data_IF_739980387811
#
_entry.id   IF_739980387811
#
_cell.length_a   1.000
_cell.length_b   1.000
_cell.length_c   1.000
_cell.angle_alpha   90.00
_cell.angle_beta   90.00
_cell.angle_gamma   90.00
#
_symmetry.space_group_name_H-M   'P 1'
#
loop_
_entity.id
_entity.type
_entity.pdbx_description
1 polymer ?
#
# COMPACT_ATOMS: atom_id res chain seq x y z
N UNK A 1 21.08 -1.83 -17.47
CA UNK A 1 19.82 -1.50 -17.96
C UNK A 1 20.27 0.11 -18.85
N UNK A 2 19.79 0.36 -19.72
CA UNK A 2 19.56 1.79 -20.45
C UNK A 2 19.17 2.94 -20.32
N UNK A 3 19.95 3.88 -19.92
CA UNK A 3 19.35 5.27 -20.00
C UNK A 3 17.25 5.11 -20.18
N UNK A 4 17.19 4.47 -21.20
CA UNK A 4 15.95 4.60 -21.86
C UNK A 4 15.05 3.45 -21.33
N UNK A 5 15.30 2.70 -20.45
CA UNK A 5 14.65 1.21 -19.72
C UNK A 5 14.15 2.07 -18.42
N UNK A 6 15.33 2.72 -17.52
CA UNK A 6 14.98 3.57 -16.42
C UNK A 6 13.83 4.86 -16.32
N UNK A 7 14.09 5.22 -17.69
CA UNK A 7 12.68 6.61 -17.50
C UNK A 7 11.66 5.71 -18.33
N UNK A 8 11.72 4.55 -18.36
CA UNK A 8 10.52 4.46 -19.01
C UNK A 8 9.04 3.30 -17.86
N UNK A 9 10.18 2.95 -16.67
CA UNK A 9 10.13 2.53 -15.40
C UNK A 9 9.31 3.64 -14.86
N UNK A 10 10.09 5.00 -14.53
CA UNK A 10 9.85 5.99 -14.16
C UNK A 10 8.12 6.32 -14.25
N UNK A 11 8.28 7.03 -16.03
CA UNK A 11 7.19 7.24 -16.62
C UNK A 11 5.74 6.10 -15.75
N UNK A 12 5.59 4.53 -15.96
CA UNK A 12 4.80 3.83 -15.59
C UNK A 12 4.32 4.03 -14.50
N UNK A 13 5.35 4.01 -13.44
CA UNK A 13 5.70 3.84 -11.88
C UNK A 13 3.92 5.50 -11.52
N UNK A 14 4.75 6.88 -12.21
CA UNK A 14 4.02 7.90 -11.97
C UNK A 14 2.85 7.62 -12.72
N UNK A 15 2.87 7.42 -13.70
CA UNK A 15 1.20 7.28 -13.95
C UNK A 15 0.30 6.00 -13.18
N UNK A 16 1.10 5.17 -12.48
CA UNK A 16 0.35 4.39 -11.56
C UNK A 16 0.25 4.99 -9.99
N UNK A 17 0.76 5.62 -10.00
CA UNK A 17 0.96 6.69 -8.81
C UNK A 17 -0.36 7.56 -8.95
N UNK A 18 0.09 8.42 -9.63
CA UNK A 18 -1.36 9.62 -10.59
C UNK A 18 -2.99 8.54 -10.26
N UNK A 19 -3.02 7.42 -10.99
CA UNK A 19 -4.14 6.49 -11.02
C UNK A 19 -4.66 6.71 -9.86
N UNK A 20 -3.76 5.82 -9.09
CA UNK A 20 -4.06 5.53 -7.27
C UNK A 20 -4.66 6.68 -6.62
N UNK A 21 -3.63 7.99 -6.99
CA UNK A 21 -4.03 9.25 -6.26
C UNK A 21 -5.48 9.71 -6.64
N UNK A 22 -5.88 9.34 -7.92
CA UNK A 22 -7.35 9.65 -8.17
C UNK A 22 -8.70 8.72 -7.32
N UNK A 23 -8.27 7.75 -7.05
CA UNK A 23 -8.92 6.62 -6.58
C UNK A 23 -9.31 6.91 -5.34
N UNK A 24 -11.08 7.00 -5.60
CA UNK A 24 -11.50 7.53 -3.72
C UNK A 24 -11.28 6.12 -2.86
N UNK A 25 -11.42 4.84 -3.19
CA UNK A 25 -11.16 3.82 -2.42
C UNK A 25 -9.81 3.41 -2.05
N UNK A 26 -9.10 3.88 -2.77
CA UNK A 26 -7.61 4.02 -2.33
C UNK A 26 -6.80 5.14 -1.26
N UNK A 27 -7.81 6.71 -1.48
CA UNK A 27 -7.43 7.63 -0.80
C UNK A 27 -8.12 7.57 0.90
N UNK A 28 -9.18 6.79 0.40
CA UNK A 28 -10.30 6.01 1.91
C UNK A 28 -9.35 5.35 2.65
N UNK A 29 -8.93 4.02 1.97
CA UNK A 29 -7.93 2.96 2.96
C UNK A 29 -6.91 3.75 3.27
N UNK A 30 -6.63 4.41 2.45
CA UNK A 30 -5.05 5.50 2.96
C UNK A 30 -4.80 6.26 4.19
N UNK A 31 -6.39 7.41 4.61
CA UNK A 31 -6.29 7.90 5.54
C UNK A 31 -6.68 7.35 6.59
N UNK A 32 -7.05 5.58 6.70
CA UNK A 32 -7.63 4.90 7.85
C UNK A 32 -6.36 3.59 8.04
N UNK A 33 -5.26 3.86 7.40
CA UNK A 33 -4.47 3.10 7.58
C UNK A 33 -3.19 3.92 8.72
N UNK A 34 -2.07 2.71 9.38
CA UNK A 34 -0.81 3.25 9.51
C UNK A 34 0.15 3.26 8.18
N UNK A 35 -0.14 3.73 7.30
CA UNK A 35 0.58 3.73 6.24
C UNK A 35 0.36 5.86 5.95
N UNK A 36 1.61 6.49 5.49
CA UNK A 36 1.83 7.33 4.60
C UNK A 36 1.73 7.44 3.34
N UNK A 37 1.25 8.73 2.13
CA UNK A 37 1.04 8.20 1.14
C UNK A 37 2.65 7.52 0.56
N UNK A 38 3.73 8.48 1.01
CA UNK A 38 5.48 8.64 0.72
C UNK A 38 5.29 6.37 1.38
N UNK A 39 5.00 6.64 2.22
CA UNK A 39 5.69 4.89 2.59
C UNK A 39 4.73 4.13 1.62
N UNK A 40 3.36 3.80 1.28
CA UNK A 40 2.49 3.46 0.04
C UNK A 40 3.49 3.60 -1.37
N UNK A 41 3.95 4.66 -2.01
CA UNK A 41 4.73 4.94 -2.70
C UNK A 41 6.12 3.83 -2.57
N UNK A 42 6.65 4.20 -1.67
CA UNK A 42 7.90 3.13 -1.31
C UNK A 42 7.92 1.74 -1.93
N UNK A 43 6.70 1.38 -1.15
CA UNK A 43 6.45 -0.23 -1.39
C UNK A 43 5.49 -0.60 -2.98
N UNK A 44 5.01 0.33 -3.53
CA UNK A 44 4.57 -0.19 -4.87
C UNK A 44 5.95 0.34 -5.88
N UNK A 45 6.69 1.25 -5.67
CA UNK A 45 7.85 0.84 -6.27
C UNK A 45 9.24 -0.46 -5.82
N UNK A 46 8.97 -0.87 -4.48
CA UNK A 46 9.62 -2.25 -3.88
C UNK A 46 8.87 -3.37 -5.15
N UNK A 47 7.69 -3.31 -4.94
CA UNK A 47 6.93 -4.35 -6.12
C UNK A 47 7.49 -4.58 -7.35
N UNK A 48 7.38 -3.15 -7.98
CA UNK A 48 7.39 -3.17 -9.25
C UNK A 48 8.99 -3.35 -10.03
N UNK A 49 9.95 -2.69 -9.12
CA UNK A 49 11.47 -2.94 -9.35
C UNK A 49 12.18 -4.40 -9.46
N UNK A 50 10.88 -5.06 -9.05
CA UNK A 50 10.99 -6.80 -8.48
C UNK A 50 10.41 -7.75 -10.29
N UNK A 51 9.44 -6.84 -10.64
CA UNK A 51 8.51 -7.57 -11.68
C UNK A 51 9.61 -8.24 -12.81
N UNK A 52 10.77 -7.23 -12.97
CA UNK A 52 11.41 -8.19 -14.38
C UNK A 52 12.75 -8.84 -13.99
N UNK A 53 12.75 -9.06 -13.42
CA UNK A 53 13.79 -10.55 -12.62
C UNK A 53 14.96 -9.42 -12.92
N UNK A 54 14.78 -8.32 -12.68
CA UNK A 54 15.91 -7.44 -12.19
C UNK A 54 15.84 -7.14 -10.78
N UNK A 55 16.86 -7.57 -10.16
CA UNK A 55 16.59 -6.26 -8.75
C UNK A 55 17.14 -4.75 -8.69
N UNK A 56 16.77 -3.76 -8.70
CA UNK A 56 17.07 -2.61 -8.32
C UNK A 56 17.74 -2.53 -7.13
N UNK A 57 19.16 -1.88 -7.39
CA UNK A 57 19.49 -1.33 -6.11
C UNK A 57 18.91 -0.51 -5.20
N UNK A 58 19.21 -0.30 -3.41
CA UNK A 58 18.24 0.95 -3.18
C UNK A 58 18.59 2.01 -3.60
N UNK A 59 19.85 2.41 -4.29
CA UNK A 59 20.48 3.69 -4.96
C UNK A 59 19.22 4.28 -6.01
N UNK A 60 19.56 3.01 -7.09
CA UNK A 60 18.52 3.14 -8.09
C UNK A 60 17.06 3.59 -7.30
N UNK A 61 16.18 3.16 -6.78
CA UNK A 61 15.33 3.10 -6.06
C UNK A 61 14.78 4.82 -5.42
N UNK A 62 15.86 4.85 -4.90
CA UNK A 62 15.76 6.48 -4.73
C UNK A 62 16.15 7.30 -5.52
N UNK A 63 16.56 7.04 -6.35
CA UNK A 63 17.07 8.17 -7.76
C UNK A 63 15.55 8.19 -8.54
N UNK A 64 14.83 7.07 -8.68
CA UNK A 64 13.52 7.03 -9.49
C UNK A 64 12.23 7.82 -8.46
N UNK A 65 12.64 7.46 -7.57
CA UNK A 65 11.90 8.44 -6.47
C UNK A 65 12.17 10.03 -6.15
N UNK A 66 13.42 10.49 -6.72
CA UNK A 66 13.61 11.59 -6.97
C UNK A 66 14.47 12.02 -4.93
N UNK A 67 14.96 10.83 -4.10
CA UNK A 67 14.95 11.37 -2.95
C UNK A 67 16.11 10.67 -2.88
N UNK A 68 17.06 10.76 -1.51
CA UNK A 68 18.55 10.54 -1.33
C UNK A 68 18.21 9.07 -0.71
N UNK A 69 19.63 8.22 -1.08
CA UNK A 69 19.52 7.28 -0.37
C UNK A 69 18.52 6.51 0.77
N UNK A 70 19.03 7.39 1.99
CA UNK A 70 19.16 7.27 3.36
C UNK A 70 17.51 7.83 3.24
N UNK A 71 16.95 8.70 2.55
CA UNK A 71 15.66 8.91 3.07
C UNK A 71 14.77 7.44 2.58
N UNK A 72 14.82 7.31 1.13
CA UNK A 72 14.90 6.46 0.50
C UNK A 72 14.16 4.81 1.80
N UNK A 73 15.47 4.47 2.50
CA UNK A 73 15.92 3.38 3.28
C UNK A 73 14.73 3.50 4.76
N UNK A 74 14.89 4.97 5.29
CA UNK A 74 13.72 5.50 6.56
C UNK A 74 12.68 4.84 5.99
N UNK A 75 12.20 5.71 5.14
CA UNK A 75 10.53 5.20 4.41
C UNK A 75 10.86 4.32 4.38
N UNK A 76 10.99 3.13 3.74
CA UNK A 76 11.12 1.80 3.52
C UNK A 76 10.98 1.45 4.72
N UNK A 77 12.07 1.51 5.81
CA UNK A 77 11.79 0.93 7.21
C UNK A 77 10.73 1.29 7.87
N UNK A 78 9.99 2.54 8.02
CA UNK A 78 9.48 2.98 8.77
C UNK A 78 7.84 2.07 8.02
N UNK A 79 8.00 2.30 6.82
CA UNK A 79 6.61 1.05 6.25
C UNK A 79 6.18 0.21 6.51
N UNK A 80 7.10 -1.12 6.38
CA UNK A 80 7.19 -2.30 7.03
C UNK A 80 7.12 -2.38 8.36
N UNK A 81 7.78 -1.74 9.08
CA UNK A 81 7.34 -1.35 10.80
C UNK A 81 6.22 -1.37 11.30
N UNK A 82 5.46 -0.20 10.90
CA UNK A 82 4.17 0.08 10.86
C UNK A 82 3.27 -0.90 9.66
N UNK A 83 3.74 -2.47 8.84
CA UNK A 83 2.61 -3.25 8.49
C UNK A 83 3.00 -4.09 9.70
N UNK A 84 4.15 -4.54 9.57
CA UNK A 84 4.55 -5.31 11.12
C UNK A 84 3.79 -5.35 12.42
N UNK A 85 3.36 -3.94 12.67
CA UNK A 85 2.89 -3.69 14.31
C UNK A 85 1.16 -3.85 13.56
N UNK A 86 0.67 -3.52 12.99
CA UNK A 86 -0.72 -4.11 11.95
C UNK A 86 -1.32 -5.43 12.27
N UNK A 87 -0.34 -6.20 11.72
CA UNK A 87 -0.18 -7.30 11.80
C UNK A 87 -0.21 -7.72 12.84
N UNK A 88 0.80 -7.72 13.70
CA UNK A 88 0.43 -8.26 14.85
C UNK A 88 -0.47 -7.55 16.25
N UNK A 89 -0.92 -6.51 15.97
CA UNK A 89 -2.62 -6.19 16.20
C UNK A 89 -3.63 -7.27 15.71
N UNK A 90 -3.17 -7.37 15.08
CA UNK A 90 -4.66 -8.15 14.28
C UNK A 90 -4.37 -9.60 15.06
N UNK A 91 -3.21 -10.44 14.86
CA UNK A 91 -2.97 -11.88 15.81
C UNK A 91 -3.10 -11.35 16.80
N UNK A 92 -2.60 -10.71 17.82
CA UNK A 92 -3.24 -9.90 18.67
C UNK A 92 -4.42 -10.22 19.19
N UNK A 93 -5.50 -9.45 18.49
CA UNK A 93 -7.13 -9.35 18.59
C UNK A 93 -7.17 -11.02 18.08
N UNK A 94 -6.66 -11.70 17.30
CA UNK A 94 -7.30 -13.13 17.33
C UNK A 94 -6.88 -13.98 18.53
N UNK A 95 -5.68 -14.01 18.89
CA UNK A 95 -5.32 -14.59 20.18
C UNK A 95 -6.20 -14.64 21.53
N UNK A 96 -6.52 -13.19 21.59
CA UNK A 96 -7.64 -12.92 22.70
C UNK A 96 -9.22 -13.39 22.44
N UNK A 97 -9.50 -13.78 21.10
CA UNK A 97 -10.92 -13.79 20.59
C UNK A 97 -11.45 -12.62 20.40
N UNK A 98 -11.08 -11.67 20.48
CA UNK A 98 -11.88 -10.20 20.54
C UNK A 98 -12.04 -9.90 19.09
N UNK A 99 -11.29 -10.65 17.38
CA UNK A 99 -11.51 -10.05 16.61
C UNK A 99 -12.61 -10.93 16.02
N UNK A 100 -13.23 -11.71 16.39
CA UNK A 100 -14.98 -12.47 15.98
C UNK A 100 -15.61 -11.69 16.58
N UNK A 101 -15.44 -10.69 17.33
CA UNK A 101 -16.69 -9.82 17.90
C UNK A 101 -17.69 -9.38 17.12
N UNK A 102 -18.66 -9.05 17.19
CA UNK A 102 -19.70 -8.33 16.03
C UNK A 102 -19.58 -6.69 15.23
N UNK A 103 -19.29 -6.06 16.26
CA UNK A 103 -17.88 -5.24 15.70
C UNK A 103 -16.78 -4.59 14.77
N UNK A 104 -16.61 -6.06 14.87
CA UNK A 104 -15.42 -6.13 14.06
C UNK A 104 -15.33 -7.05 12.48
N UNK A 105 -16.88 -7.53 11.88
CA UNK A 105 -17.07 -8.21 11.27
C UNK A 105 -17.48 -7.24 9.79
N UNK A 106 -17.59 -6.27 9.91
CA UNK A 106 -17.07 -5.55 8.81
C UNK A 106 -15.62 -5.64 8.12
N UNK A 107 -14.71 -5.69 8.96
CA UNK A 107 -13.55 -5.89 8.80
C UNK A 107 -13.04 -7.37 7.58
N UNK A 108 -13.84 -8.40 7.77
CA UNK A 108 -13.95 -9.64 7.24
C UNK A 108 -14.91 -9.75 5.71
N UNK A 109 -15.91 -8.86 5.92
CA UNK A 109 -16.53 -9.05 5.32
C UNK A 109 -16.12 -7.91 4.11
N UNK A 110 -15.78 -7.07 4.56
CA UNK A 110 -14.78 -5.43 3.41
C UNK A 110 -13.83 -6.66 2.68
N UNK A 111 -13.04 -7.46 3.34
CA UNK A 111 -11.92 -7.84 2.80
C UNK A 111 -12.03 -8.60 1.79
N UNK A 112 -13.15 -9.61 2.28
CA UNK A 112 -14.10 -10.60 1.35
C UNK A 112 -14.27 -10.05 -0.18
N UNK A 113 -15.01 -8.77 -0.23
CA UNK A 113 -15.53 -8.05 -1.25
C UNK A 113 -14.12 -7.64 -2.14
N UNK A 114 -13.01 -7.44 -1.51
CA UNK A 114 -11.88 -6.58 -1.90
C UNK A 114 -11.36 -8.04 -2.96
N UNK A 115 -11.36 -9.39 -2.60
CA UNK A 115 -11.01 -10.49 -2.97
C UNK A 115 -11.80 -11.20 -4.13
N UNK A 116 -12.97 -10.82 -3.71
CA UNK A 116 -14.41 -11.06 -4.70
C UNK A 116 -14.24 -10.05 -5.89
N UNK A 117 -13.89 -9.11 -6.06
CA UNK A 117 -13.79 -7.44 -6.72
C UNK A 117 -15.50 -7.29 -6.81
N UNK A 118 -15.76 -7.25 -5.64
CA UNK A 118 -17.73 -6.65 -5.10
C UNK A 118 -17.15 -5.28 -5.10
N UNK A 119 -17.28 -4.66 -6.24
CA UNK A 119 -17.61 -3.19 -5.86
C UNK A 119 -18.55 -2.45 -5.44
N UNK A 120 -19.62 -3.15 -5.47
CA UNK A 120 -20.58 -2.79 -5.14
C UNK A 120 -20.70 -2.61 -3.53
N UNK A 121 -19.95 -3.52 -2.93
CA UNK A 121 -20.12 -3.89 -1.50
C UNK A 121 -19.07 -3.12 -0.87
N UNK A 122 -17.90 -3.13 -1.75
CA UNK A 122 -16.75 -1.86 -1.47
C UNK A 122 -17.56 -0.55 -1.16
N UNK A 123 -18.05 0.14 -2.37
CA UNK A 123 -18.65 1.23 -2.11
C UNK A 123 -19.68 1.90 -1.10
N UNK A 124 -20.34 0.53 -0.78
CA UNK A 124 -21.58 0.82 0.09
C UNK A 124 -20.91 0.93 1.58
N UNK A 125 -19.99 -0.18 1.74
CA UNK A 125 -19.16 -0.18 2.87
C UNK A 125 -18.26 1.63 3.18
N UNK A 126 -17.72 2.03 1.97
CA UNK A 126 -16.57 3.41 2.27
C UNK A 126 -18.14 4.56 2.28
N UNK A 127 -19.19 4.50 1.56
CA UNK A 127 -20.15 5.64 1.94
C UNK A 127 -20.73 5.61 2.89
N UNK A 128 -20.39 4.29 3.76
CA UNK A 128 -21.10 4.43 5.22
C UNK A 128 -19.94 5.48 6.21
N UNK A 129 -18.91 5.06 5.72
CA UNK A 129 -17.77 5.86 6.67
C UNK A 129 -18.05 7.05 6.61
N UNK A 130 -18.18 8.23 5.89
CA UNK A 130 -18.14 9.46 5.17
C UNK A 130 -19.57 9.77 5.81
N UNK A 131 -19.96 9.62 6.99
CA UNK A 131 -21.15 9.94 8.13
C UNK A 131 -20.57 10.01 9.31
#
# INVERSE_FOLDING_TARGET
MGEGEERKESREIAEFMRKMTGDTVFRELLKRSHLTQKQVETLIFDVISQRDGVTLTSNQRAALRGVTKGSYIRTRKQAITNIQKSFYTLILLSYLGLIKLPQYQWFFRLSEAFEEKDWETVREFLGRLEV
#
